data_IF_375352577003
#
_entry.id   IF_375352577003
#
_cell.length_a   1.000
_cell.length_b   1.000
_cell.length_c   1.000
_cell.angle_alpha   90.00
_cell.angle_beta   90.00
_cell.angle_gamma   90.00
#
_symmetry.space_group_name_H-M   'P 1'
#
loop_
_entity.id
_entity.type
_entity.pdbx_description
1 polymer ?
#
# COMPACT_ATOMS: atom_id res chain seq x y z
N UNK A 1 8.10 7.50 11.67
CA UNK A 1 9.05 7.31 10.28
C UNK A 1 8.05 7.42 9.53
N UNK A 2 7.86 8.02 8.55
CA UNK A 2 6.70 7.27 7.24
C UNK A 2 7.07 6.44 5.99
N UNK A 3 6.26 5.38 5.43
CA UNK A 3 6.55 5.18 4.28
C UNK A 3 5.31 4.92 3.68
N UNK A 4 5.21 5.71 2.33
CA UNK A 4 3.99 4.99 1.64
C UNK A 4 4.29 3.86 0.99
N UNK A 5 3.34 3.08 1.10
CA UNK A 5 3.10 1.08 0.46
C UNK A 5 2.90 1.87 -1.26
N UNK A 6 4.06 0.71 -2.01
CA UNK A 6 3.60 1.18 -3.74
C UNK A 6 3.25 -0.52 -4.20
N UNK A 7 2.90 -0.85 -5.17
CA UNK A 7 2.89 -2.41 -5.29
C UNK A 7 3.33 -2.68 -6.58
N UNK A 8 4.45 -3.37 -6.34
CA UNK A 8 5.45 -3.64 -7.20
C UNK A 8 4.81 -4.26 -8.53
N UNK A 9 5.51 -3.74 -9.37
CA UNK A 9 4.70 -4.29 -10.89
C UNK A 9 4.95 -6.14 -11.58
N UNK A 10 5.50 -6.43 -11.03
CA UNK A 10 5.55 -7.67 -10.56
C UNK A 10 4.73 -8.74 -9.98
N UNK A 11 4.04 -7.70 -8.99
CA UNK A 11 2.72 -8.98 -8.37
C UNK A 11 1.75 -8.70 -9.54
N UNK A 12 1.31 -7.58 -10.39
CA UNK A 12 0.32 -7.62 -11.47
C UNK A 12 -0.04 -9.14 -11.99
N UNK A 13 0.00 -10.01 -11.07
CA UNK A 13 -0.77 -11.18 -11.50
C UNK A 13 -2.64 -10.98 -11.77
N UNK A 14 -2.55 -10.46 -12.67
CA UNK A 14 -3.97 -9.98 -13.60
C UNK A 14 -5.15 -9.99 -13.39
N UNK A 15 -5.26 -9.03 -11.55
CA UNK A 15 -6.75 -9.57 -11.02
C UNK A 15 -6.06 -8.61 -9.71
N UNK A 16 -5.24 -8.47 -9.09
CA UNK A 16 -4.47 -7.83 -7.53
C UNK A 16 -3.85 -6.39 -7.30
N UNK A 17 -4.67 -5.59 -6.47
CA UNK A 17 -4.18 -4.31 -6.05
C UNK A 17 -3.90 -4.46 -5.12
N UNK A 18 -2.93 -3.68 -4.70
CA UNK A 18 -2.59 -2.91 -3.92
C UNK A 18 -2.74 -1.54 -3.26
N UNK A 19 -3.78 -1.42 -2.33
CA UNK A 19 -3.85 0.16 -1.88
C UNK A 19 -2.82 0.86 -1.70
N UNK A 20 -2.13 2.07 -1.58
CA UNK A 20 -1.15 3.26 -1.48
C UNK A 20 -1.64 3.67 0.01
N UNK A 21 -0.58 3.42 0.64
CA UNK A 21 -1.31 4.01 2.12
C UNK A 21 -0.31 4.71 2.77
N UNK A 22 -0.48 6.13 3.29
CA UNK A 22 0.64 6.03 4.34
C UNK A 22 0.78 5.24 5.65
N UNK A 23 1.95 5.10 5.94
CA UNK A 23 2.17 3.79 7.38
C UNK A 23 3.32 4.19 8.21
N UNK A 24 3.15 3.94 9.61
CA UNK A 24 3.87 4.49 10.23
C UNK A 24 5.31 3.19 10.54
N UNK A 25 6.36 3.27 10.13
CA UNK A 25 7.62 2.36 10.03
C UNK A 25 7.82 2.05 12.09
N UNK A 26 7.62 2.98 12.58
CA UNK A 26 7.23 2.27 13.45
C UNK A 26 6.53 1.83 14.46
N UNK A 27 5.49 0.72 13.92
CA UNK A 27 4.51 -0.17 14.10
C UNK A 27 5.60 -1.27 14.25
N UNK A 28 4.64 -2.46 14.74
CA UNK A 28 4.74 -3.71 14.74
C UNK A 28 4.57 -4.53 13.83
N UNK A 29 3.62 -4.05 12.64
CA UNK A 29 3.54 -4.51 11.76
C UNK A 29 2.73 -3.31 11.12
N UNK A 30 3.10 -3.62 9.48
CA UNK A 30 2.68 -2.86 8.20
C UNK A 30 1.47 -3.21 7.73
N UNK A 31 0.14 -2.75 7.85
CA UNK A 31 -1.21 -3.32 7.12
C UNK A 31 -1.01 -2.75 5.72
N UNK A 32 -1.18 -3.74 4.61
CA UNK A 32 -1.38 -3.76 3.70
C UNK A 32 -3.05 -4.10 2.78
N UNK A 33 -3.46 -3.03 2.40
CA UNK A 33 -4.60 -3.41 1.84
C UNK A 33 -4.61 -3.81 0.43
N UNK A 34 -5.69 -5.26 0.35
CA UNK A 34 -5.44 -5.51 -0.73
C UNK A 34 -6.70 -5.93 -0.97
N UNK A 35 -7.01 -5.68 -2.12
CA UNK A 35 -8.43 -5.74 -3.52
C UNK A 35 -8.14 -6.98 -4.58
N UNK A 36 -8.83 -8.02 -4.32
CA UNK A 36 -8.99 -9.03 -5.32
C UNK A 36 -10.14 -8.34 -6.77
N UNK A 37 -9.68 -8.12 -7.95
CA UNK A 37 -10.86 -7.69 -8.63
C UNK A 37 -11.21 -8.64 -9.71
N UNK A 38 -11.10 -10.01 -9.44
CA UNK A 38 -11.81 -11.34 -9.67
C UNK A 38 -12.46 -11.74 -9.14
N UNK A 39 -13.46 -12.51 -9.40
CA UNK A 39 -14.86 -12.94 -8.45
C UNK A 39 -14.12 -14.14 -8.34
N UNK A 40 -13.31 -14.42 -8.67
CA UNK A 40 -12.26 -16.38 -8.19
C UNK A 40 -11.26 -15.87 -7.54
N UNK A 41 -11.48 -16.58 -5.82
CA UNK A 41 -10.33 -16.52 -5.54
C UNK A 41 -8.69 -16.60 -5.99
N UNK A 42 -8.38 -15.19 -5.43
CA UNK A 42 -6.63 -15.22 -5.40
C UNK A 42 -6.18 -15.73 -4.19
N UNK A 43 -4.75 -16.63 -4.16
CA UNK A 43 -3.77 -16.92 -3.19
C UNK A 43 -2.60 -15.70 -3.81
N UNK A 44 -2.17 -15.82 -2.25
CA UNK A 44 -1.09 -14.61 -1.71
C UNK A 44 0.06 -15.99 -1.15
N UNK A 45 1.03 -16.45 -1.89
CA UNK A 45 1.77 -17.47 -1.24
C UNK A 45 2.71 -16.56 -0.27
N UNK A 46 2.70 -17.75 0.92
CA UNK A 46 3.74 -16.98 2.07
C UNK A 46 5.30 -16.76 1.69
N UNK A 47 5.84 -15.34 1.99
CA UNK A 47 7.09 -14.92 1.31
C UNK A 47 7.17 -13.97 0.06
N UNK A 48 5.66 -14.08 -0.81
CA UNK A 48 5.65 -13.48 -1.81
C UNK A 48 5.93 -11.74 -1.16
N UNK A 49 6.58 -11.28 -1.87
CA UNK A 49 6.78 -9.45 -1.94
C UNK A 49 4.94 -8.95 -2.81
N UNK A 50 4.57 -8.36 -1.83
CA UNK A 50 2.81 -7.87 -2.75
C UNK A 50 3.11 -6.02 -2.31
N UNK A 51 3.78 -5.62 -1.59
CA UNK A 51 3.90 -4.13 -1.31
C UNK A 51 5.51 -4.39 -0.94
N UNK A 52 6.19 -2.94 -1.83
CA UNK A 52 7.10 -2.13 -1.00
C UNK A 52 6.50 -0.94 -0.34
N UNK A 53 7.83 -0.07 0.57
CA UNK A 53 7.38 1.19 1.02
C UNK A 53 8.40 1.79 1.09
N UNK A 54 8.51 2.63 0.36
CA UNK A 54 9.41 3.99 0.32
C UNK A 54 9.26 4.83 1.44
N UNK A 55 10.93 5.45 1.99
CA UNK A 55 10.47 6.19 3.28
C UNK A 55 9.83 7.64 2.57
N UNK A 56 8.77 8.29 3.65
CA UNK A 56 8.87 9.64 3.37
C UNK A 56 9.47 10.88 4.62
N UNK A 57 10.11 11.72 3.61
CA UNK A 57 11.06 12.60 3.93
C UNK A 57 10.25 13.56 4.46
N UNK A 58 9.17 14.27 4.07
CA UNK A 58 8.64 15.59 4.90
C UNK A 58 7.02 15.39 4.72
N UNK A 59 5.90 15.40 5.57
CA UNK A 59 4.28 15.21 5.74
C UNK A 59 4.02 16.82 5.48
N UNK A 60 3.82 17.18 4.39
CA UNK A 60 2.95 18.96 4.58
C UNK A 60 1.21 18.45 4.60
N UNK A 61 0.53 18.54 5.94
CA UNK A 61 -0.28 18.97 6.53
C UNK A 61 -0.97 20.70 5.17
N UNK A 62 -2.09 19.62 4.65
CA UNK A 62 -3.00 20.39 4.27
C UNK A 62 -4.03 21.20 4.32
N UNK A 63 -3.85 22.87 4.60
CA UNK A 63 -4.81 23.35 5.68
C UNK A 63 -6.04 22.64 5.58
N UNK A 64 -7.08 22.38 6.65
CA UNK A 64 -8.74 21.93 6.32
C UNK A 64 -9.53 22.80 5.55
N UNK A 65 -9.39 23.86 5.21
CA UNK A 65 -10.26 25.26 4.90
C UNK A 65 -10.21 25.56 3.48
N UNK A 66 -10.23 24.50 2.67
CA UNK A 66 -10.73 24.66 1.20
C UNK A 66 -11.37 23.92 0.14
N UNK A 67 -12.48 23.76 0.32
CA UNK A 67 -13.52 23.32 -0.56
C UNK A 67 -13.15 24.46 -1.85
N UNK A 68 -12.75 23.61 -2.86
CA UNK A 68 -13.05 23.91 -3.99
C UNK A 68 -14.71 24.89 -4.46
#
# INVERSE_FOLDING_TARGET
RYAVTDFPSQVSQKGVLVAATLVDLKKEAIPVRVLNLDHKPKTIDKGAVIATCEPVVDIIARPQGFSE
#
